data_IF_865756925482
#
_entry.id   IF_865756925482
#
_cell.length_a   1.000
_cell.length_b   1.000
_cell.length_c   1.000
_cell.angle_alpha   90.00
_cell.angle_beta   90.00
_cell.angle_gamma   90.00
#
_symmetry.space_group_name_H-M   'P 1'
#
loop_
_entity.id
_entity.type
_entity.pdbx_description
1 polymer ?
#
# COMPACT_ATOMS: atom_id res chain seq x y z
N UNK A 1 -22.81 -4.16 34.01
CA UNK A 1 -21.54 -4.00 33.43
C UNK A 1 -21.24 -4.73 32.59
N UNK A 2 -21.83 -5.11 31.80
CA UNK A 2 -21.79 -6.08 30.56
C UNK A 2 -20.10 -5.91 29.74
N UNK A 3 -19.82 -7.63 30.04
CA UNK A 3 -18.40 -7.12 29.65
C UNK A 3 -17.99 -6.85 28.36
N UNK A 4 -16.79 -6.20 27.63
CA UNK A 4 -16.59 -6.18 26.53
C UNK A 4 -16.69 -7.27 25.95
N UNK A 5 -16.43 -8.77 26.32
CA UNK A 5 -16.87 -9.75 25.08
C UNK A 5 -17.95 -9.78 24.96
N UNK A 6 -18.81 -9.67 25.66
CA UNK A 6 -20.43 -9.59 25.19
C UNK A 6 -20.74 -8.79 23.80
N UNK A 7 -20.29 -7.53 24.08
CA UNK A 7 -20.49 -6.58 22.58
C UNK A 7 -19.85 -7.36 21.55
N UNK A 8 -18.36 -7.87 21.61
CA UNK A 8 -17.71 -8.61 20.41
C UNK A 8 -18.29 -9.59 19.82
N UNK A 9 -18.88 -10.52 21.64
CA UNK A 9 -19.61 -11.93 20.13
C UNK A 9 -21.08 -11.37 19.86
N UNK A 10 -21.32 -10.47 20.39
CA UNK A 10 -23.22 -9.72 19.44
C UNK A 10 -23.01 -9.40 18.39
N UNK A 11 -21.90 -8.63 18.05
CA UNK A 11 -21.28 -8.11 16.73
C UNK A 11 -20.80 -9.42 15.86
N UNK A 12 -20.46 -10.00 16.05
CA UNK A 12 -19.92 -11.35 15.07
C UNK A 12 -20.78 -12.05 14.84
N UNK A 13 -21.86 -12.35 16.17
CA UNK A 13 -23.05 -13.32 15.86
C UNK A 13 -24.15 -12.77 14.90
N UNK A 14 -24.02 -11.27 15.17
CA UNK A 14 -24.84 -10.38 13.94
C UNK A 14 -24.08 -10.50 12.30
N UNK A 15 -22.78 -10.08 12.62
CA UNK A 15 -21.89 -10.29 10.90
C UNK A 15 -22.45 -11.49 10.25
N UNK A 16 -22.48 -12.72 11.36
CA UNK A 16 -22.23 -14.11 10.85
C UNK A 16 -24.01 -14.53 10.19
N UNK A 17 -25.03 -13.99 11.43
CA UNK A 17 -26.56 -14.14 10.60
C UNK A 17 -26.86 -13.07 9.92
N UNK A 18 -26.74 -12.04 9.23
CA UNK A 18 -26.52 -11.19 8.25
C UNK A 18 -25.74 -12.08 6.75
N UNK A 19 -24.57 -12.83 7.15
CA UNK A 19 -23.80 -13.65 6.06
C UNK A 19 -24.76 -14.80 5.81
N UNK A 20 -25.68 -14.99 7.09
CA UNK A 20 -26.34 -16.83 6.56
C UNK A 20 -27.73 -16.80 5.65
N UNK A 21 -28.43 -15.22 5.85
CA UNK A 21 -29.62 -15.09 4.61
C UNK A 21 -29.24 -14.54 3.32
N UNK A 22 -28.16 -14.27 2.44
CA UNK A 22 -28.29 -14.10 1.09
C UNK A 22 -26.51 -14.91 0.92
N UNK A 23 -26.74 -15.51 0.02
CA UNK A 23 -25.72 -16.38 -0.66
C UNK A 23 -24.24 -16.70 -0.46
N UNK A 24 -24.02 -17.40 0.65
CA UNK A 24 -22.62 -17.85 1.22
C UNK A 24 -21.87 -17.48 0.64
N UNK A 25 -21.17 -15.64 1.07
CA UNK A 25 -20.39 -15.11 0.80
C UNK A 25 -18.77 -15.34 1.06
N UNK A 26 -18.16 -16.26 0.43
CA UNK A 26 -16.99 -17.18 0.49
C UNK A 26 -15.75 -15.65 0.78
N UNK A 27 -15.36 -15.76 1.50
CA UNK A 27 -14.12 -14.91 2.20
C UNK A 27 -13.21 -15.03 1.16
N UNK A 28 -12.50 -14.02 1.12
CA UNK A 28 -11.33 -14.40 0.10
C UNK A 28 -9.85 -14.97 0.37
N UNK A 29 -9.23 -16.10 -0.22
CA UNK A 29 -8.38 -16.51 0.19
C UNK A 29 -7.21 -16.10 0.47
N UNK A 30 -6.42 -16.50 1.02
CA UNK A 30 -4.92 -15.67 1.45
C UNK A 30 -4.29 -15.40 0.10
N UNK A 31 -4.06 -16.28 -0.49
CA UNK A 31 -3.36 -16.68 -1.86
C UNK A 31 -4.35 -15.88 -3.04
N UNK A 32 -5.41 -15.98 -3.06
CA UNK A 32 -5.81 -14.67 -4.02
C UNK A 32 -5.28 -13.02 -3.72
N UNK A 33 -5.54 -12.90 -2.42
CA UNK A 33 -4.90 -11.61 -1.96
C UNK A 33 -3.51 -11.07 -2.30
N UNK A 34 -2.67 -11.66 -2.10
CA UNK A 34 -1.40 -11.87 -2.44
C UNK A 34 -1.36 -11.82 -3.64
N UNK A 35 -1.76 -12.74 -4.79
CA UNK A 35 -1.69 -13.13 -5.94
C UNK A 35 -2.28 -11.16 -6.55
N UNK A 36 -3.36 -10.72 -5.80
CA UNK A 36 -3.63 -9.25 -5.98
C UNK A 36 -3.23 -8.75 -6.09
N UNK A 37 -2.42 -8.11 -4.77
CA UNK A 37 -0.83 -7.31 -4.42
C UNK A 37 -0.13 -7.58 -5.52
N UNK A 38 0.58 -8.52 -6.07
CA UNK A 38 1.46 -8.87 -7.13
C UNK A 38 0.97 -8.45 -8.26
N UNK A 39 -0.29 -8.97 -8.89
CA UNK A 39 -0.59 -7.99 -9.80
C UNK A 39 -0.53 -6.34 -10.00
N UNK A 40 -0.95 -5.88 -9.07
CA UNK A 40 -0.68 -4.66 -8.84
C UNK A 40 0.64 -3.81 -8.73
N UNK A 41 1.70 -4.76 -7.93
CA UNK A 41 3.00 -4.04 -8.11
C UNK A 41 3.40 -4.32 -9.24
N UNK A 42 3.15 -5.71 -10.05
CA UNK A 42 3.77 -5.85 -11.41
C UNK A 42 3.15 -5.02 -12.55
N UNK A 43 2.34 -4.24 -12.28
CA UNK A 43 1.74 -3.26 -13.13
C UNK A 43 2.37 -1.65 -12.69
N UNK A 44 2.92 -1.70 -11.56
CA UNK A 44 3.70 -0.58 -11.34
C UNK A 44 5.18 -0.37 -12.13
N UNK A 45 5.58 -1.21 -11.34
CA UNK A 45 7.09 -1.68 -11.75
C UNK A 45 6.75 -1.75 -13.78
N UNK A 46 6.00 -2.01 -14.59
CA UNK A 46 5.65 -1.77 -16.03
C UNK A 46 6.11 -0.13 -16.28
N UNK A 47 4.96 0.20 -15.30
CA UNK A 47 4.92 1.80 -15.43
C UNK A 47 6.23 2.47 -15.15
N UNK A 48 7.15 1.73 -14.73
CA UNK A 48 8.43 2.15 -13.80
C UNK A 48 9.46 2.51 -15.53
N UNK A 49 9.19 1.61 -16.01
CA UNK A 49 9.89 0.87 -16.98
C UNK A 49 10.63 2.13 -18.19
N UNK A 50 9.45 2.99 -18.92
CA UNK A 50 9.92 4.18 -19.16
C UNK A 50 11.36 5.18 -18.80
N UNK A 51 10.56 5.41 -17.14
CA UNK A 51 11.35 6.58 -16.01
C UNK A 51 13.23 6.09 -15.91
N UNK A 52 13.01 3.92 -16.25
CA UNK A 52 14.33 3.93 -16.34
C UNK A 52 15.22 3.97 -17.24
N UNK A 53 14.37 3.41 -18.36
CA UNK A 53 14.83 3.47 -19.62
C UNK A 53 15.59 5.05 -19.97
N UNK A 54 14.87 5.82 -19.62
CA UNK A 54 15.56 7.59 -19.64
C UNK A 54 16.52 7.48 -19.19
N UNK A 55 16.72 7.32 -17.42
CA UNK A 55 17.69 7.35 -16.48
C UNK A 55 19.22 6.59 -17.20
N UNK A 56 18.96 5.25 -17.91
CA UNK A 56 19.81 4.75 -18.21
C UNK A 56 20.60 5.55 -19.88
N UNK A 57 19.57 5.72 -20.37
CA UNK A 57 20.35 6.55 -21.36
C UNK A 57 20.55 7.69 -21.08
N UNK A 58 20.37 8.55 -19.89
CA UNK A 58 21.01 9.97 -20.05
C UNK A 58 22.71 9.84 -19.36
N UNK A 59 22.29 8.72 -18.54
CA UNK A 59 23.97 7.82 -17.64
C UNK A 59 24.62 7.50 -19.14
N UNK A 60 24.20 6.78 -20.37
CA UNK A 60 25.25 6.53 -20.74
C UNK A 60 25.62 7.34 -21.94
N UNK A 61 24.67 8.13 -21.58
CA UNK A 61 25.57 9.83 -22.94
C UNK A 61 26.27 10.57 -21.79
N UNK A 62 25.94 10.68 -21.09
CA UNK A 62 26.88 11.49 -19.73
C UNK A 62 28.32 10.68 -19.82
N UNK A 63 28.73 9.27 -19.61
CA UNK A 63 29.73 8.90 -19.99
C UNK A 63 30.69 8.93 -20.99
N UNK A 64 30.34 9.55 -22.34
CA UNK A 64 30.85 9.43 -23.50
C UNK A 64 31.24 10.96 -23.57
N UNK A 65 32.12 11.78 -22.23
CA UNK A 65 33.15 12.64 -21.93
C UNK A 65 33.50 13.72 -23.05
N UNK A 66 32.01 14.38 -23.11
CA UNK A 66 31.88 15.48 -22.81
C UNK A 66 31.29 17.04 -22.08
N UNK A 67 32.44 17.28 -21.49
CA UNK A 67 32.01 18.24 -20.48
C UNK A 67 31.70 19.43 -20.12
N UNK A 68 31.03 19.83 -21.55
CA UNK A 68 30.43 21.00 -21.98
C UNK A 68 28.53 20.97 -20.75
N UNK A 69 28.34 22.47 -20.52
CA UNK A 69 27.33 23.56 -19.75
C UNK A 69 26.21 22.90 -20.94
N UNK A 70 26.56 23.04 -22.10
CA UNK A 70 25.17 22.56 -23.11
C UNK A 70 24.20 21.39 -23.05
N UNK A 71 25.30 20.39 -22.35
CA UNK A 71 24.85 19.05 -21.81
C UNK A 71 24.17 18.89 -20.88
N UNK A 72 24.10 19.57 -19.63
CA UNK A 72 23.65 20.06 -18.78
C UNK A 72 22.06 20.11 -19.38
N UNK A 73 22.14 21.09 -19.67
CA UNK A 73 20.46 21.54 -19.97
C UNK A 73 19.96 20.20 -20.73
N UNK A 74 20.56 20.42 -21.70
CA UNK A 74 19.91 18.84 -22.42
C UNK A 74 19.57 17.75 -21.55
N UNK A 75 20.34 17.44 -20.11
CA UNK A 75 20.00 16.17 -19.35
C UNK A 75 18.77 16.86 -18.48
N UNK A 76 19.33 18.00 -18.15
CA UNK A 76 17.82 18.36 -16.96
C UNK A 76 16.72 18.81 -17.64
N UNK A 77 16.30 19.11 -19.41
CA UNK A 77 15.29 18.71 -20.09
C UNK A 77 14.41 17.72 -20.05
N UNK A 78 15.79 16.80 -20.16
CA UNK A 78 14.86 15.36 -20.69
C UNK A 78 14.81 14.77 -19.75
N UNK A 79 15.63 14.69 -18.58
CA UNK A 79 14.80 14.45 -17.17
C UNK A 79 13.90 15.01 -16.41
N UNK A 80 13.26 15.74 -16.70
CA UNK A 80 12.10 16.65 -16.60
C UNK A 80 11.04 16.45 -17.37
N UNK A 81 11.28 15.60 -18.16
CA UNK A 81 10.46 15.21 -19.64
C UNK A 81 10.05 13.83 -19.35
N UNK A 82 10.63 13.03 -18.85
CA UNK A 82 10.85 11.79 -18.62
C UNK A 82 10.31 11.67 -16.90
N UNK A 83 10.14 12.37 -16.16
CA UNK A 83 9.52 12.41 -15.15
C UNK A 83 7.94 12.98 -15.04
N UNK A 84 8.06 13.91 -15.81
CA UNK A 84 6.43 14.56 -16.16
C UNK A 84 6.04 13.29 -17.11
N UNK A 85 6.35 12.46 -17.91
CA UNK A 85 5.34 11.25 -18.66
C UNK A 85 5.39 10.34 -17.65
N UNK A 86 5.98 9.60 -16.43
CA UNK A 86 6.05 9.36 -15.73
C UNK A 86 5.05 9.45 -14.49
N UNK A 87 4.88 10.66 -14.27
CA UNK A 87 3.91 11.41 -13.20
C UNK A 87 2.28 10.77 -13.65
N UNK A 88 2.36 11.31 -15.33
CA UNK A 88 0.60 11.45 -16.49
C UNK A 88 0.52 10.27 -16.36
N UNK A 89 1.41 8.70 -16.70
CA UNK A 89 1.08 7.70 -16.72
C UNK A 89 0.51 6.96 -14.85
N UNK A 90 1.36 7.41 -13.65
CA UNK A 90 1.01 7.13 -12.89
C UNK A 90 -0.36 8.16 -12.37
N UNK A 91 -0.93 9.23 -12.22
CA UNK A 91 -2.10 10.03 -12.32
C UNK A 91 -3.36 9.50 -13.18
N UNK A 92 -2.92 8.32 -14.61
CA UNK A 92 -4.25 7.86 -15.18
C UNK A 92 -4.24 6.66 -14.43
N UNK A 93 -3.10 5.94 -14.22
CA UNK A 93 -3.42 4.59 -13.33
C UNK A 93 -3.72 4.79 -11.76
N UNK A 94 -3.76 5.65 -11.39
CA UNK A 94 -3.69 5.90 -9.81
C UNK A 94 -5.57 5.75 -10.24
N UNK A 95 -5.82 6.97 -11.14
CA UNK A 95 -6.68 7.60 -11.01
C UNK A 95 -8.32 6.35 -11.86
N UNK A 96 -7.91 5.49 -12.38
CA UNK A 96 -8.52 4.44 -12.53
C UNK A 96 -8.95 3.52 -11.58
N UNK A 97 -7.27 2.85 -11.01
CA UNK A 97 -7.26 2.33 -9.30
C UNK A 97 -8.65 2.72 -8.63
N UNK A 98 -8.48 4.44 -8.23
CA UNK A 98 -9.55 5.18 -7.40
C UNK A 98 -10.73 4.86 -8.03
N UNK A 99 -11.08 5.04 -9.23
CA UNK A 99 -12.65 4.82 -9.90
C UNK A 99 -12.86 3.45 -9.33
N UNK A 100 -11.97 2.34 -9.62
CA UNK A 100 -12.33 0.88 -9.21
C UNK A 100 -12.38 1.05 -7.94
N UNK A 101 -11.41 0.80 -7.11
CA UNK A 101 -11.93 1.15 -5.41
C UNK A 101 -13.15 2.00 -4.98
N UNK A 102 -13.59 3.01 -5.60
CA UNK A 102 -14.27 3.25 -4.96
C UNK A 102 -16.02 2.94 -5.64
N UNK A 103 -16.50 2.44 -7.04
CA UNK A 103 -17.48 2.08 -7.67
C UNK A 103 -17.58 0.77 -7.16
N UNK A 104 -16.48 -0.16 -7.01
CA UNK A 104 -16.74 -1.75 -6.73
C UNK A 104 -15.93 -2.41 -5.72
N UNK A 105 -15.26 -1.41 -4.98
CA UNK A 105 -14.89 -1.78 -3.53
C UNK A 105 -13.38 -2.79 -4.35
N UNK A 106 -13.33 -2.50 -5.16
CA UNK A 106 -11.54 -3.43 -6.28
C UNK A 106 -10.49 -2.60 -6.33
N UNK A 107 -9.30 -2.75 -6.49
CA UNK A 107 -8.37 -2.29 -7.17
C UNK A 107 -8.36 -3.46 -8.37
N UNK A 108 -7.29 -3.25 -9.50
CA UNK A 108 -7.02 -3.83 -10.78
C UNK A 108 -7.15 -5.09 -10.52
N UNK A 109 -5.95 -5.67 -9.51
CA UNK A 109 -5.58 -6.61 -9.27
C UNK A 109 -6.77 -7.78 -8.55
N UNK A 110 -7.48 -7.12 -7.61
CA UNK A 110 -8.50 -7.66 -7.27
C UNK A 110 -9.86 -7.77 -8.02
N UNK A 111 -9.83 -7.30 -9.13
CA UNK A 111 -10.77 -7.24 -10.06
C UNK A 111 -10.37 -8.63 -10.92
N UNK A 112 -9.40 -8.81 -11.13
CA UNK A 112 -8.51 -10.08 -11.76
C UNK A 112 -8.76 -11.15 -10.90
N UNK A 113 -8.50 -11.19 -9.47
CA UNK A 113 -8.64 -12.05 -9.22
C UNK A 113 -10.20 -12.45 -8.28
N UNK A 114 -11.06 -11.81 -8.85
CA UNK A 114 -12.57 -11.83 -8.94
C UNK A 114 -12.78 -11.60 -6.63
N UNK A 115 -12.27 -10.71 -6.29
CA UNK A 115 -12.37 -10.25 -5.38
C UNK A 115 -12.34 -8.86 -4.81
N UNK A 116 -13.71 -8.58 -3.66
CA UNK A 116 -13.81 -6.95 -3.33
C UNK A 116 -13.94 -7.16 -2.22
N UNK A 117 -13.71 -5.92 -1.34
CA UNK A 117 -13.89 -5.15 -0.14
C UNK A 117 -15.37 -4.61 -0.03
N UNK A 118 -15.71 -5.63 1.24
CA UNK A 118 -17.30 -4.87 1.66
C UNK A 118 -17.06 -4.68 3.39
N UNK A 119 -18.19 -3.49 3.69
CA UNK A 119 -18.09 -3.22 4.95
C UNK A 119 -18.61 -4.84 5.74
N UNK A 120 -18.55 -4.25 7.24
CA UNK A 120 -19.63 -5.06 8.11
C UNK A 120 -21.12 -5.10 7.51
N UNK A 121 -21.41 -4.60 6.96
CA UNK A 121 -23.03 -5.10 6.79
C UNK A 121 -23.15 -5.20 5.27
N UNK A 122 -21.94 -6.26 4.77
CA UNK A 122 -22.02 -6.47 3.04
C UNK A 122 -22.07 -5.60 2.26
N UNK A 123 -22.30 -3.86 2.55
CA UNK A 123 -22.00 -3.32 1.27
C UNK A 123 -20.75 -3.26 0.65
N UNK A 124 -20.11 -2.25 -0.54
CA UNK A 124 -19.57 -2.17 -1.02
C UNK A 124 -18.26 -1.02 -0.01
N UNK A 125 -17.26 -0.97 -0.09
CA UNK A 125 -17.02 -0.16 1.48
C UNK A 125 -16.63 0.88 0.14
N UNK A 126 -16.63 1.44 -1.02
CA UNK A 126 -16.51 2.85 -1.10
C UNK A 126 -15.71 3.77 -0.75
N UNK A 127 -15.47 5.00 -1.00
CA UNK A 127 -14.11 5.91 -0.52
C UNK A 127 -13.61 5.76 0.13
N UNK A 128 -14.88 5.93 1.38
CA UNK A 128 -14.25 6.80 2.85
C UNK A 128 -13.45 5.14 2.72
N UNK A 129 -14.09 3.80 3.27
CA UNK A 129 -13.84 2.76 3.89
C UNK A 129 -12.32 2.39 2.99
N UNK A 130 -12.53 2.33 1.74
CA UNK A 130 -11.50 1.52 1.05
C UNK A 130 -10.52 2.48 0.57
N UNK A 131 -10.61 3.83 0.26
CA UNK A 131 -9.74 4.47 -0.15
C UNK A 131 -8.95 5.24 1.34
N UNK A 132 -10.26 5.90 1.92
CA UNK A 132 -9.42 6.87 2.93
C UNK A 132 -9.12 6.42 4.06
N UNK A 133 -9.31 5.40 4.87
CA UNK A 133 -9.50 4.25 5.98
C UNK A 133 -8.59 3.63 5.65
N UNK A 134 -8.35 2.71 4.75
CA UNK A 134 -7.39 2.00 4.83
C UNK A 134 -6.35 2.12 3.93
N UNK A 135 -6.51 2.98 2.86
CA UNK A 135 -5.07 3.27 2.14
C UNK A 135 -4.51 4.38 2.33
N UNK A 136 -5.48 5.78 3.16
CA UNK A 136 -4.86 6.93 3.46
C UNK A 136 -4.34 6.71 5.20
N UNK A 137 -5.07 6.55 6.25
CA UNK A 137 -5.94 6.55 7.32
C UNK A 137 -4.28 5.42 7.74
N UNK A 138 -4.58 4.49 7.91
CA UNK A 138 -3.43 3.55 7.85
C UNK A 138 -1.77 3.99 7.37
N UNK A 139 -1.93 4.22 6.09
CA UNK A 139 -0.26 5.28 6.06
C UNK A 139 0.01 6.27 6.60
N UNK A 140 -1.07 7.15 7.09
CA UNK A 140 -0.79 8.13 8.05
C UNK A 140 0.24 7.80 8.94
N UNK A 141 -0.83 7.03 9.98
CA UNK A 141 -0.42 6.54 11.33
C UNK A 141 1.04 5.67 10.94
N UNK A 142 1.07 4.66 10.23
CA UNK A 142 2.35 4.40 9.80
C UNK A 142 3.97 5.24 9.87
N UNK A 143 3.45 6.90 8.75
CA UNK A 143 3.89 7.24 9.11
C UNK A 143 4.73 8.79 10.24
N UNK A 144 3.73 8.31 11.11
CA UNK A 144 3.64 9.29 11.69
C UNK A 144 4.63 8.70 12.93
N UNK A 145 4.26 7.12 13.27
CA UNK A 145 5.20 6.36 13.91
C UNK A 145 6.39 6.29 13.51
N UNK A 146 6.93 6.01 12.50
CA UNK A 146 8.09 6.43 12.00
C UNK A 146 8.67 7.59 12.11
N UNK A 147 8.16 8.69 11.92
CA UNK A 147 8.47 9.77 11.93
C UNK A 147 9.20 10.31 13.99
N UNK A 148 8.10 9.72 14.33
CA UNK A 148 9.08 9.58 16.06
C UNK A 148 9.58 8.66 16.39
N UNK A 149 10.10 7.47 15.97
CA UNK A 149 10.79 7.00 15.69
C UNK A 149 12.21 7.31 15.25
N UNK A 150 12.18 8.15 14.47
CA UNK A 150 12.82 8.34 13.66
C UNK A 150 13.44 9.89 14.86
N UNK A 151 12.40 10.69 15.20
CA UNK A 151 13.00 11.70 16.19
C UNK A 151 13.74 11.54 17.40
N UNK A 152 13.10 10.40 18.51
CA UNK A 152 13.58 9.41 19.32
C UNK A 152 15.17 9.36 19.00
N UNK A 153 15.29 8.58 17.55
CA UNK A 153 16.68 8.34 17.72
C UNK A 153 17.55 9.55 17.01
N UNK A 154 17.24 10.42 16.43
CA UNK A 154 17.84 11.83 16.56
C UNK A 154 18.20 12.40 18.06
N UNK A 155 17.64 12.64 18.40
CA UNK A 155 17.39 13.10 19.78
C UNK A 155 18.42 12.30 20.65
N UNK A 156 18.50 10.76 21.03
CA UNK A 156 19.48 9.75 21.55
C UNK A 156 20.97 9.72 21.06
N UNK A 157 21.12 10.55 19.79
CA UNK A 157 22.47 9.95 18.78
C UNK A 157 23.05 11.24 18.88
N UNK A 158 22.04 12.05 18.53
CA UNK A 158 22.33 13.81 17.92
C UNK A 158 22.73 13.13 16.34
N UNK A 159 22.92 15.03 15.53
CA UNK A 159 23.02 15.07 13.86
C UNK A 159 23.94 14.97 14.23
N UNK A 160 25.16 14.61 14.81
CA UNK A 160 26.82 14.55 14.41
C UNK A 160 26.99 13.20 14.68
N UNK A 161 26.17 11.66 14.11
CA UNK A 161 26.80 10.80 14.03
C UNK A 161 27.37 10.17 13.38
N UNK A 162 28.75 9.68 13.93
CA UNK A 162 29.44 9.19 12.97
C UNK A 162 29.17 8.66 11.81
N UNK A 163 29.06 8.64 10.43
CA UNK A 163 28.65 8.14 9.11
C UNK A 163 28.35 6.41 9.14
N UNK A 164 29.00 5.86 10.05
CA UNK A 164 28.88 4.03 10.25
C UNK A 164 27.58 3.97 11.07
N UNK A 165 27.65 4.81 11.90
CA UNK A 165 26.89 4.84 13.05
C UNK A 165 25.26 5.38 12.55
N UNK A 166 25.42 6.30 11.61
CA UNK A 166 24.07 7.04 10.54
C UNK A 166 23.52 5.78 9.86
N UNK A 167 24.55 5.45 9.05
CA UNK A 167 24.26 4.29 8.17
C UNK A 167 23.49 2.55 8.83
N UNK A 168 23.84 2.45 9.82
CA UNK A 168 23.53 1.62 10.97
C UNK A 168 21.91 1.45 11.06
N UNK A 169 21.60 2.52 11.59
CA UNK A 169 20.29 3.02 11.73
C UNK A 169 19.29 3.32 10.94
N UNK A 170 20.08 3.95 9.17
CA UNK A 170 19.38 4.00 8.36
C UNK A 170 18.51 2.21 8.04
N UNK A 171 19.56 1.52 8.07
CA UNK A 171 19.33 0.38 7.95
C UNK A 171 18.53 -0.41 8.75
N UNK A 172 18.70 -0.25 10.20
CA UNK A 172 17.53 -0.40 11.05
C UNK A 172 15.74 0.14 10.95
N UNK A 173 15.82 1.18 10.72
CA UNK A 173 14.86 2.01 10.38
C UNK A 173 13.98 1.64 9.07
N UNK A 174 14.67 1.33 8.02
CA UNK A 174 14.48 0.46 6.60
C UNK A 174 13.87 -0.89 7.15
N UNK A 175 14.60 -1.98 8.06
CA UNK A 175 13.77 -3.13 8.67
C UNK A 175 12.59 -3.01 9.54
N UNK A 176 12.63 -1.97 10.42
CA UNK A 176 11.36 -1.71 10.48
C UNK A 176 10.12 -1.13 10.18
N UNK A 177 10.23 -0.54 9.21
CA UNK A 177 9.24 -0.02 8.21
C UNK A 177 8.57 -1.09 7.24
N UNK A 178 9.39 -2.34 7.65
CA UNK A 178 8.87 -3.12 7.10
C UNK A 178 7.80 -4.40 8.14
N UNK A 179 7.95 -4.10 9.16
CA UNK A 179 7.21 -4.73 10.42
C UNK A 179 6.09 -4.68 10.07
N UNK A 180 5.22 -3.71 9.95
CA UNK A 180 3.85 -3.35 9.65
C UNK A 180 3.15 -4.56 8.63
N UNK A 181 4.11 -4.62 7.77
CA UNK A 181 3.53 -5.10 6.24
C UNK A 181 3.94 -6.71 6.37
N UNK A 182 4.93 -7.20 7.43
CA UNK A 182 5.07 -8.39 7.48
C UNK A 182 3.77 -8.98 8.75
N UNK A 183 3.21 -7.99 9.38
CA UNK A 183 2.21 -8.55 10.55
C UNK A 183 1.43 -8.56 9.37
N UNK A 184 0.92 -7.97 8.65
CA UNK A 184 -0.05 -7.69 7.47
C UNK A 184 -0.18 -9.50 7.01
N UNK A 185 0.72 -9.64 6.60
CA UNK A 185 0.70 -10.85 5.77
C UNK A 185 1.12 -12.20 6.57
N UNK A 186 1.28 -11.91 7.91
CA UNK A 186 1.07 -12.77 9.15
C UNK A 186 -0.70 -12.97 8.77
N UNK A 187 -1.14 -12.14 9.26
CA UNK A 187 -2.72 -12.27 9.78
C UNK A 187 -3.45 -12.61 8.40
N UNK A 188 -3.20 -12.75 7.09
CA UNK A 188 -3.88 -13.50 5.96
C UNK A 188 -3.89 -14.90 6.13
N UNK A 189 -3.28 -15.21 6.73
CA UNK A 189 -3.23 -16.79 7.34
C UNK A 189 -3.86 -17.05 8.58
N UNK A 190 -4.24 -16.01 9.04
CA UNK A 190 -5.15 -16.19 10.37
C UNK A 190 -6.11 -16.79 10.19
N UNK A 191 -7.06 -17.72 10.19
CA UNK A 191 -8.59 -17.72 9.76
C UNK A 191 -9.25 -17.64 10.79
N UNK A 192 -9.00 -17.56 12.08
CA UNK A 192 -9.50 -17.40 13.40
C UNK A 192 -9.83 -15.56 13.45
N UNK A 193 -9.26 -14.68 12.59
CA UNK A 193 -9.67 -13.43 12.65
C UNK A 193 -9.74 -13.26 10.95
N UNK A 194 -10.73 -14.33 10.59
CA UNK A 194 -11.57 -14.07 9.34
C UNK A 194 -10.45 -13.42 8.41
N UNK A 195 -9.12 -13.49 8.68
CA UNK A 195 -7.94 -13.60 7.30
C UNK A 195 -7.86 -11.49 7.29
N UNK A 196 -8.64 -10.83 8.28
CA UNK A 196 -8.56 -9.10 8.51
C UNK A 196 -6.52 -9.02 8.50
N UNK A 197 -6.52 -7.45 7.45
CA UNK A 197 -5.21 -7.14 7.73
C UNK A 197 -5.15 -5.82 8.95
N UNK A 198 -4.53 -5.41 9.48
CA UNK A 198 -4.39 -4.33 10.05
C UNK A 198 -5.09 -2.98 9.23
N UNK A 199 -4.97 -3.04 8.34
CA UNK A 199 -5.84 -2.20 7.72
C UNK A 199 -7.53 -2.86 7.06
N UNK A 200 -7.35 -3.76 6.84
CA UNK A 200 -8.86 -4.35 6.77
C UNK A 200 -9.84 -4.01 8.06
N UNK A 201 -8.57 -4.51 9.74
CA UNK A 201 -9.47 -3.99 11.23
C UNK A 201 -9.70 -2.47 11.09
N UNK A 202 -9.04 -1.45 10.82
CA UNK A 202 -8.45 -0.01 10.84
C UNK A 202 -10.11 0.35 10.00
N UNK A 203 -10.38 0.15 8.92
CA UNK A 203 -11.39 0.39 7.75
C UNK A 203 -12.94 -0.50 8.28
N UNK A 204 -12.84 -1.51 9.32
CA UNK A 204 -13.65 -2.18 9.49
C UNK A 204 -14.24 -3.45 7.85
N UNK A 205 -13.73 -3.77 7.54
CA UNK A 205 -14.11 -4.86 5.87
C UNK A 205 -13.28 -5.35 5.88
N UNK A 206 -14.15 -6.38 4.98
CA UNK A 206 -13.43 -7.81 4.66
C UNK A 206 -13.35 -8.00 3.01
N UNK A 207 -12.79 -8.88 2.67
CA UNK A 207 -12.44 -8.95 1.35
C UNK A 207 -12.58 -10.42 1.20
N UNK A 208 -14.17 -10.37 0.29
CA UNK A 208 -15.07 -11.83 -0.35
C UNK A 208 -14.54 -12.46 -1.06
N UNK A 209 -15.07 -13.06 -2.03
CA UNK A 209 -15.23 -13.07 -3.54
C UNK A 209 -16.52 -13.20 -4.23
N UNK A 210 -16.37 -12.90 -5.71
CA UNK A 210 -17.14 -12.56 -6.03
C UNK A 210 -17.84 -13.21 -7.29
#
# INVERSE_FOLDING_TARGET
MESLDNIYHSTQVEVAAAIENDDEVELATAVQRIVAWIINRVIEVVLMIPAFGLIIALVLKSSGGTSDFENMETMFASLLGGLGLVMVLYLIYGGIQLYFMCKYGQSIGKKLMKIRVVRENGDVAGFVHNVLLREIAYGLICSVIMMVLMGIFFAVFGLEANSGVAMAVDVLLQIVSYVPTIVCFIMLFMESRQRQTLQDMLAKTYVVQV
#
